data_IF_209468775093
#
_entry.id   IF_209468775093
#
_cell.length_a   1.000
_cell.length_b   1.000
_cell.length_c   1.000
_cell.angle_alpha   90.00
_cell.angle_beta   90.00
_cell.angle_gamma   90.00
#
_symmetry.space_group_name_H-M   'P 1'
#
loop_
_entity.id
_entity.type
_entity.pdbx_description
1 polymer ?
#
# COMPACT_ATOMS: atom_id res chain seq x y z
N UNK A 1 9.46 -1.05 98.97
CA UNK A 1 9.32 -0.23 97.81
C UNK A 1 10.13 -0.63 96.80
N UNK A 2 9.27 -1.62 96.13
CA UNK A 2 9.42 -1.80 94.40
C UNK A 2 8.67 -1.03 93.39
N UNK A 3 9.04 -0.37 92.99
CA UNK A 3 8.45 0.38 91.69
C UNK A 3 8.92 -0.27 90.57
N UNK A 4 6.91 -1.18 89.96
CA UNK A 4 7.17 -2.01 88.77
C UNK A 4 7.32 -1.14 87.66
N UNK A 5 8.15 -1.01 86.47
CA UNK A 5 8.39 -0.68 85.14
C UNK A 5 7.00 -1.20 84.41
N UNK A 6 6.37 -0.55 83.92
CA UNK A 6 5.68 -1.28 82.51
C UNK A 6 5.79 -1.34 81.47
N UNK A 7 6.83 -2.11 80.87
CA UNK A 7 6.99 -1.37 78.84
C UNK A 7 5.64 -1.43 78.02
N UNK A 8 5.82 -0.42 77.63
CA UNK A 8 4.39 -0.71 76.71
C UNK A 8 5.54 -0.71 75.02
N UNK A 9 4.50 -2.33 74.69
CA UNK A 9 5.09 -2.27 73.24
C UNK A 9 4.42 -1.63 72.24
N UNK A 10 4.69 -0.49 71.40
CA UNK A 10 4.13 0.07 70.41
C UNK A 10 4.09 -0.79 69.14
N UNK A 11 3.18 -1.15 68.42
CA UNK A 11 3.37 -2.00 67.30
C UNK A 11 2.83 -1.04 66.55
N UNK A 12 4.22 -0.85 65.70
CA UNK A 12 3.75 -0.27 64.14
C UNK A 12 3.31 -0.81 62.98
N UNK A 13 2.28 -0.34 62.48
CA UNK A 13 1.51 -1.03 60.98
C UNK A 13 2.78 -0.83 59.74
N UNK A 14 3.16 -2.39 59.50
CA UNK A 14 3.66 -1.47 58.02
C UNK A 14 2.46 -1.66 57.15
N UNK A 15 2.23 -0.17 56.58
CA UNK A 15 1.84 -0.04 55.13
C UNK A 15 2.63 -0.39 53.93
N UNK A 16 2.69 -1.76 53.33
CA UNK A 16 3.42 -2.15 52.59
C UNK A 16 2.63 -1.11 50.86
N UNK A 17 3.18 -0.54 50.47
CA UNK A 17 3.18 0.27 49.21
C UNK A 17 3.09 -1.03 48.34
N UNK A 18 2.43 -1.33 47.54
CA UNK A 18 2.02 -2.37 46.29
C UNK A 18 1.70 -1.24 45.16
N UNK A 19 3.45 -1.33 44.71
CA UNK A 19 3.29 -0.48 43.78
C UNK A 19 3.02 -1.43 42.62
N UNK A 20 1.93 -1.12 41.86
CA UNK A 20 1.33 -1.48 40.81
C UNK A 20 1.54 -0.96 39.60
N UNK A 21 3.10 -2.25 38.73
CA UNK A 21 4.11 -1.75 37.71
C UNK A 21 2.82 -1.47 36.78
N UNK A 22 2.40 -0.75 36.14
CA UNK A 22 1.53 -0.07 34.91
C UNK A 22 2.59 -0.78 33.98
N UNK A 23 2.90 -1.71 33.24
CA UNK A 23 3.12 -1.80 32.26
C UNK A 23 2.51 -1.33 30.81
N UNK A 24 2.90 -0.39 30.19
CA UNK A 24 2.08 0.77 29.12
C UNK A 24 2.21 -0.64 27.61
N UNK A 25 1.15 -0.25 27.75
CA UNK A 25 0.55 -1.10 26.81
C UNK A 25 1.03 -0.50 25.63
N UNK A 26 1.69 -1.72 24.38
CA UNK A 26 2.60 -0.93 23.62
C UNK A 26 1.92 -0.97 22.34
N UNK A 27 1.25 0.29 21.86
CA UNK A 27 0.75 0.65 21.02
C UNK A 27 0.72 -0.62 19.84
N UNK A 28 0.10 -1.19 19.11
CA UNK A 28 0.32 -2.19 17.89
C UNK A 28 0.40 -1.23 16.91
N UNK A 29 1.24 -1.39 16.11
CA UNK A 29 1.90 -0.54 14.88
C UNK A 29 0.79 -0.19 14.29
N UNK A 30 0.62 0.18 13.70
CA UNK A 30 -0.30 0.40 12.21
C UNK A 30 0.28 -0.16 11.11
N UNK A 31 -0.95 -0.78 10.17
CA UNK A 31 -0.39 -1.63 9.08
C UNK A 31 0.27 -0.72 7.98
N UNK A 32 0.50 0.56 8.22
CA UNK A 32 1.47 1.24 7.51
C UNK A 32 2.73 1.84 8.08
N UNK A 33 2.85 1.57 9.07
CA UNK A 33 4.23 1.32 9.95
C UNK A 33 4.62 0.30 9.80
N UNK A 34 4.06 -0.63 9.84
CA UNK A 34 5.14 -2.45 9.77
C UNK A 34 5.57 -2.68 8.65
N UNK A 35 4.49 -2.20 7.03
CA UNK A 35 4.82 -2.11 5.70
C UNK A 35 5.83 -1.04 5.40
N UNK A 36 5.81 0.07 6.04
CA UNK A 36 7.18 0.52 5.71
C UNK A 36 8.28 0.48 6.03
N UNK A 37 8.40 -0.24 7.53
CA UNK A 37 9.84 -0.73 7.91
C UNK A 37 9.96 -2.20 6.80
N UNK A 38 9.29 -3.11 6.29
CA UNK A 38 9.33 -3.60 5.59
C UNK A 38 10.01 -3.61 4.38
N UNK A 39 9.99 -1.68 3.71
CA UNK A 39 10.21 -0.93 2.31
C UNK A 39 11.12 -0.03 2.90
N UNK A 40 12.17 -0.36 3.48
CA UNK A 40 12.81 1.60 3.76
C UNK A 40 13.18 2.51 2.96
N UNK A 41 13.65 1.97 1.66
CA UNK A 41 13.73 2.39 0.32
C UNK A 41 12.18 3.69 -0.03
N UNK A 42 11.28 2.74 0.37
CA UNK A 42 10.01 3.79 0.01
C UNK A 42 9.53 4.78 0.84
N UNK A 43 8.89 5.77 0.70
CA UNK A 43 8.16 6.96 1.10
C UNK A 43 7.13 6.47 2.13
N UNK A 44 7.65 6.50 3.55
CA UNK A 44 6.81 6.05 4.42
C UNK A 44 4.88 6.35 4.04
N UNK A 45 5.18 7.47 3.98
CA UNK A 45 4.17 8.62 3.90
C UNK A 45 3.15 7.96 2.55
N UNK A 46 3.44 7.34 1.66
CA UNK A 46 3.33 6.89 0.17
C UNK A 46 2.43 5.50 0.48
N UNK A 47 3.53 4.70 1.54
CA UNK A 47 2.48 3.38 1.84
C UNK A 47 1.77 3.81 2.85
N UNK A 48 1.85 4.75 4.12
CA UNK A 48 0.16 5.10 4.91
C UNK A 48 -0.99 5.30 3.45
N UNK A 49 -0.65 6.17 2.65
CA UNK A 49 -1.77 6.27 1.74
C UNK A 49 -2.39 5.60 1.16
N UNK A 50 -1.39 4.20 0.36
CA UNK A 50 -1.86 3.42 -0.08
C UNK A 50 -2.70 2.20 0.68
N UNK A 51 -1.84 1.82 1.99
CA UNK A 51 -2.85 1.57 2.87
C UNK A 51 -4.33 1.82 3.82
N UNK A 52 -4.72 3.35 3.63
CA UNK A 52 -5.44 3.89 3.91
C UNK A 52 -6.50 3.73 2.95
N UNK A 53 -6.65 3.90 1.29
CA UNK A 53 -6.64 4.07 0.19
C UNK A 53 -7.19 2.34 0.05
N UNK A 54 -6.38 1.32 0.38
CA UNK A 54 -6.48 0.23 0.11
C UNK A 54 -8.29 -0.44 1.04
N UNK A 55 -8.05 0.02 2.08
CA UNK A 55 -8.97 -0.22 3.36
C UNK A 55 -9.98 0.37 3.08
N UNK A 56 -10.14 1.77 2.85
CA UNK A 56 -11.28 2.45 2.25
C UNK A 56 -11.83 1.75 1.60
N UNK A 57 -11.45 1.49 0.32
CA UNK A 57 -11.70 0.79 -0.78
C UNK A 57 -12.61 -0.76 -0.33
N UNK A 58 -12.15 -1.45 0.64
CA UNK A 58 -12.55 -2.69 1.35
C UNK A 58 -13.67 -2.22 1.76
N UNK A 59 -13.62 -1.65 2.89
CA UNK A 59 -15.13 -1.15 3.87
C UNK A 59 -15.94 -0.49 3.15
N UNK A 60 -15.97 0.19 1.55
CA UNK A 60 -17.17 0.31 0.50
C UNK A 60 -17.72 -0.65 0.05
N UNK A 61 -17.56 -1.60 0.38
CA UNK A 61 -18.45 -3.25 0.05
C UNK A 61 -17.37 -3.69 -1.20
N UNK A 62 -15.91 -3.07 -1.43
CA UNK A 62 -15.23 -4.05 -1.82
C UNK A 62 -14.65 -5.61 -1.40
N UNK A 63 -14.05 -6.96 -2.32
CA UNK A 63 -13.99 -8.17 -1.73
C UNK A 63 -12.50 -7.71 -1.55
N UNK A 64 -12.05 -8.20 -0.22
CA UNK A 64 -11.65 -8.23 0.65
C UNK A 64 -10.13 -8.14 -0.24
N UNK A 65 -8.59 -7.74 0.33
CA UNK A 65 -7.17 -7.80 -0.42
C UNK A 65 -6.26 -8.27 0.87
N UNK A 66 -5.89 -9.11 0.35
CA UNK A 66 -4.48 -9.82 1.23
C UNK A 66 -3.24 -8.96 0.79
N UNK A 67 -3.27 -8.35 -0.37
CA UNK A 67 -1.90 -8.06 -1.47
C UNK A 67 -2.52 -6.39 -1.63
N UNK A 68 -1.34 -5.84 -1.43
CA UNK A 68 -1.07 -4.68 -1.76
C UNK A 68 0.13 -4.20 -2.68
N UNK A 69 0.22 -3.48 -4.02
CA UNK A 69 1.29 -3.18 -5.01
C UNK A 69 0.84 -1.64 -4.73
N UNK A 70 2.29 -1.38 -4.40
CA UNK A 70 2.68 0.62 -4.76
C UNK A 70 3.48 0.75 -5.37
N UNK A 71 3.02 1.55 -6.47
CA UNK A 71 4.01 2.07 -7.52
C UNK A 71 4.19 3.73 -7.07
N UNK A 72 5.18 4.14 -6.87
CA UNK A 72 5.76 5.05 -6.26
C UNK A 72 5.71 6.32 -7.47
N UNK A 73 5.11 6.63 -8.29
CA UNK A 73 5.92 7.29 -9.69
C UNK A 73 6.50 8.99 -9.38
N UNK A 74 6.70 9.29 -8.13
CA UNK A 74 7.45 10.72 -7.95
C UNK A 74 8.69 9.60 -7.78
N UNK A 75 9.10 9.18 -8.21
CA UNK A 75 10.36 8.53 -7.97
C UNK A 75 10.98 8.03 -9.39
N UNK A 76 12.35 8.35 -10.05
CA UNK A 76 12.60 8.04 -10.84
C UNK A 76 12.52 6.70 -11.27
N UNK A 77 12.59 6.58 -12.77
CA UNK A 77 12.75 5.00 -13.38
C UNK A 77 13.79 4.32 -13.14
N UNK A 78 14.83 4.62 -12.96
CA UNK A 78 16.18 4.13 -12.80
C UNK A 78 15.92 3.18 -11.32
N UNK A 79 15.17 3.90 -10.41
CA UNK A 79 15.26 3.24 -9.18
C UNK A 79 13.95 2.58 -8.86
N UNK A 80 13.95 1.48 -7.95
CA UNK A 80 12.83 0.30 -7.51
C UNK A 80 12.08 1.56 -7.04
N UNK A 81 10.66 1.07 -7.73
CA UNK A 81 9.65 2.18 -7.00
C UNK A 81 8.03 1.47 -7.10
N UNK A 82 8.17 0.44 -7.36
CA UNK A 82 7.15 -0.98 -6.91
C UNK A 82 7.45 -1.49 -5.81
N UNK A 83 6.39 -1.85 -5.01
CA UNK A 83 6.70 -2.71 -3.98
C UNK A 83 5.22 -3.39 -3.61
N UNK A 84 5.19 -4.61 -3.27
CA UNK A 84 4.65 -5.50 -3.43
C UNK A 84 4.34 -6.64 -2.24
N UNK A 85 3.20 -6.27 -0.99
CA UNK A 85 3.02 -6.27 0.04
C UNK A 85 2.19 -8.06 0.68
N UNK A 86 2.15 -8.76 1.16
CA UNK A 86 1.22 -9.71 1.68
C UNK A 86 0.61 -8.76 2.81
N UNK A 87 -0.29 -8.21 3.18
CA UNK A 87 -0.81 -7.48 4.17
C UNK A 87 -0.98 -8.02 5.41
N UNK A 88 -1.73 -9.48 5.74
CA UNK A 88 -1.84 -10.03 6.23
C UNK A 88 -0.95 -10.91 6.99
N UNK A 89 0.25 -11.21 5.69
CA UNK A 89 1.48 -11.55 6.88
C UNK A 89 2.33 -11.16 7.26
N UNK A 90 2.13 -9.24 6.87
CA UNK A 90 2.96 -8.44 6.75
C UNK A 90 4.77 -8.57 6.52
N UNK A 91 4.46 -9.31 5.25
CA UNK A 91 5.92 -9.12 4.67
C UNK A 91 5.69 -8.47 3.11
N UNK A 92 7.05 -8.17 2.42
CA UNK A 92 7.44 -7.68 1.20
C UNK A 92 7.55 -8.70 0.49
N UNK A 93 6.80 -8.87 -0.47
CA UNK A 93 7.06 -9.99 -1.65
C UNK A 93 8.04 -9.69 -2.83
N UNK A 94 8.11 -8.08 -3.26
CA UNK A 94 8.84 -7.78 -4.00
C UNK A 94 8.89 -6.00 -4.00
N UNK A 95 10.34 -5.60 -4.70
CA UNK A 95 10.82 -4.24 -4.38
C UNK A 95 11.21 -4.45 -5.99
N UNK A 96 10.54 -3.80 -7.05
CA UNK A 96 11.23 -3.57 -8.51
C UNK A 96 11.00 -2.50 -8.93
N UNK A 97 11.57 -2.36 -10.26
CA UNK A 97 11.68 -1.02 -11.74
C UNK A 97 10.23 -1.26 -12.06
N UNK A 98 9.84 -0.41 -12.16
CA UNK A 98 8.09 -0.08 -13.11
C UNK A 98 8.46 0.74 -14.15
N UNK A 99 8.07 0.37 -15.38
CA UNK A 99 7.73 1.30 -16.12
C UNK A 99 6.79 2.44 -16.32
N UNK A 100 6.67 3.34 -16.86
CA UNK A 100 5.34 4.12 -17.09
C UNK A 100 5.31 4.84 -18.26
N UNK A 101 4.19 5.33 -18.59
CA UNK A 101 3.60 5.73 -20.12
C UNK A 101 4.92 6.83 -20.63
N UNK A 102 4.94 6.48 -22.21
CA UNK A 102 5.88 7.13 -23.15
C UNK A 102 5.79 8.75 -22.69
N UNK A 103 4.49 8.73 -22.63
CA UNK A 103 3.44 10.68 -23.08
C UNK A 103 3.82 10.90 -21.27
N UNK A 104 3.94 10.59 -19.81
CA UNK A 104 4.01 10.71 -18.48
C UNK A 104 5.22 11.54 -18.26
N UNK A 105 6.30 11.35 -19.00
CA UNK A 105 7.45 11.90 -19.01
C UNK A 105 8.67 10.78 -19.42
N UNK A 106 9.91 11.44 -19.17
CA UNK A 106 10.98 10.72 -19.30
C UNK A 106 11.75 10.04 -18.58
N UNK A 107 12.82 9.90 -17.44
CA UNK A 107 13.26 9.30 -16.50
C UNK A 107 12.40 9.39 -15.46
N UNK A 108 11.75 10.44 -15.14
CA UNK A 108 10.82 11.11 -14.31
C UNK A 108 8.95 10.99 -15.32
N UNK A 109 8.25 10.91 -14.16
CA UNK A 109 6.85 10.82 -14.70
C UNK A 109 5.95 12.11 -14.33
N UNK A 110 5.50 12.98 -15.00
CA UNK A 110 5.16 14.54 -14.71
C UNK A 110 3.81 14.49 -15.08
N UNK A 111 3.29 13.41 -16.06
CA UNK A 111 1.76 13.77 -16.09
C UNK A 111 1.29 12.58 -16.10
N UNK A 112 -0.28 12.17 -16.06
CA UNK A 112 -1.04 10.99 -15.95
C UNK A 112 -2.09 11.63 -16.78
N UNK A 113 -2.74 10.64 -16.92
CA UNK A 113 -4.16 11.20 -17.89
C UNK A 113 -4.90 9.99 -17.81
N UNK A 114 -6.88 9.99 -17.75
CA UNK A 114 -7.56 8.74 -17.90
C UNK A 114 -7.80 9.02 -19.20
N UNK A 115 -7.24 9.70 -20.10
CA UNK A 115 -8.22 9.85 -21.31
C UNK A 115 -7.72 8.57 -22.43
N UNK A 116 -8.67 7.90 -23.54
CA UNK A 116 -7.62 7.27 -24.28
C UNK A 116 -6.62 7.46 -25.17
N UNK A 117 -6.45 7.01 -25.62
CA UNK A 117 -5.05 6.94 -26.21
C UNK A 117 -3.44 8.16 -25.77
N UNK A 118 -4.08 8.54 -24.42
CA UNK A 118 -3.39 9.53 -23.81
C UNK A 118 -1.53 8.83 -24.05
N UNK A 119 -1.67 7.68 -23.94
CA UNK A 119 0.03 6.78 -23.52
C UNK A 119 0.77 7.38 -22.44
N UNK A 120 -0.24 7.98 -21.58
CA UNK A 120 0.35 8.08 -20.14
C UNK A 120 -0.23 7.38 -18.79
N UNK A 121 0.31 7.22 -18.13
CA UNK A 121 -0.06 6.20 -16.62
C UNK A 121 -0.85 6.72 -16.02
N UNK A 122 -1.92 5.90 -14.98
CA UNK A 122 -2.92 6.77 -14.50
C UNK A 122 -2.36 6.39 -13.13
N UNK A 123 -2.78 7.77 -12.19
CA UNK A 123 -2.49 7.65 -10.99
C UNK A 123 -3.83 7.08 -10.04
N UNK A 124 -3.86 7.02 -8.72
CA UNK A 124 -4.87 6.79 -8.23
C UNK A 124 -5.09 4.72 -7.10
N UNK A 125 -6.18 4.34 -6.90
CA UNK A 125 -6.03 3.40 -6.19
C UNK A 125 -6.96 2.26 -7.65
N UNK A 126 -6.30 1.16 -7.50
CA UNK A 126 -6.82 0.11 -8.90
C UNK A 126 -6.97 -1.14 -7.93
N UNK A 127 -8.25 -1.90 -8.70
CA UNK A 127 -8.27 -3.30 -8.32
C UNK A 127 -8.36 -4.35 -9.52
N UNK A 128 -7.33 -5.08 -9.56
CA UNK A 128 -6.41 -6.35 -10.30
C UNK A 128 -7.88 -7.38 -10.67
N UNK A 129 -8.14 -8.08 -11.70
CA UNK A 129 -9.00 -9.00 -12.26
C UNK A 129 -8.09 -10.38 -12.52
N UNK A 130 -8.36 -10.44 -13.76
CA UNK A 130 -8.28 -11.90 -14.79
C UNK A 130 -6.83 -11.49 -15.24
N UNK A 131 -6.32 -12.96 -15.70
CA UNK A 131 -4.57 -12.32 -16.28
C UNK A 131 -5.30 -12.98 -17.91
N UNK A 132 -4.29 -12.96 -18.60
CA UNK A 132 -4.40 -13.34 -20.11
C UNK A 132 -3.09 -13.45 -20.88
N UNK A 133 -2.80 -14.07 -21.80
CA UNK A 133 -2.00 -14.22 -22.64
C UNK A 133 -2.15 -13.19 -23.89
N UNK A 134 -1.73 -11.78 -23.69
CA UNK A 134 -1.80 -10.83 -25.03
C UNK A 134 -0.31 -10.62 -25.94
N UNK A 135 -0.13 -9.40 -26.30
CA UNK A 135 1.31 -8.98 -27.12
C UNK A 135 2.14 -8.92 -26.25
N UNK A 136 2.22 -8.45 -24.84
CA UNK A 136 2.97 -8.43 -24.27
C UNK A 136 3.35 -9.66 -22.93
N UNK A 137 2.82 -10.55 -23.61
CA UNK A 137 2.81 -12.53 -22.75
C UNK A 137 1.73 -12.43 -21.49
N UNK A 138 1.78 -12.66 -20.96
CA UNK A 138 1.24 -12.72 -19.66
C UNK A 138 0.86 -11.84 -18.39
N UNK A 139 -0.20 -11.07 -18.69
CA UNK A 139 -0.92 -9.75 -18.17
C UNK A 139 -1.83 -9.87 -17.18
N UNK A 140 -1.79 -8.87 -16.38
CA UNK A 140 -2.63 -8.88 -15.22
C UNK A 140 -3.37 -7.77 -15.62
N UNK A 141 -5.31 -7.70 -15.85
CA UNK A 141 -5.75 -6.73 -16.06
C UNK A 141 -6.33 -5.84 -14.74
N UNK A 142 -6.46 -4.46 -14.97
CA UNK A 142 -6.91 -3.52 -13.73
C UNK A 142 -7.82 -2.81 -14.03
N UNK A 143 -8.67 -2.95 -13.22
CA UNK A 143 -10.11 -1.77 -13.26
C UNK A 143 -9.67 -0.55 -11.97
N UNK A 144 -9.51 0.71 -12.47
CA UNK A 144 -9.58 2.07 -11.82
C UNK A 144 -10.51 1.80 -10.99
N UNK A 145 -10.55 2.79 -9.97
CA UNK A 145 -11.70 2.78 -9.00
C UNK A 145 -11.95 4.44 -8.50
N UNK A 146 -11.47 5.06 -9.35
CA UNK A 146 -11.67 6.59 -8.85
C UNK A 146 -12.08 7.09 -10.09
N UNK A 147 -13.39 7.64 -10.52
CA UNK A 147 -13.97 8.39 -11.15
C UNK A 147 -13.82 9.62 -12.06
N UNK A 148 -13.15 9.74 -13.03
CA UNK A 148 -12.12 10.39 -13.67
C UNK A 148 -11.18 10.89 -13.42
N UNK A 149 -10.29 10.01 -12.85
CA UNK A 149 -8.96 10.20 -12.22
C UNK A 149 -8.42 8.75 -13.32
N UNK A 150 -8.79 7.40 -13.08
CA UNK A 150 -8.29 6.03 -13.48
C UNK A 150 -9.68 4.90 -14.01
N UNK A 151 -10.58 5.20 -13.77
CA UNK A 151 -11.89 5.01 -14.54
C UNK A 151 -11.83 3.92 -15.78
N UNK A 152 -11.55 4.87 -16.86
CA UNK A 152 -10.91 4.16 -17.92
C UNK A 152 -9.70 3.13 -18.07
N UNK A 153 -8.92 3.02 -16.74
CA UNK A 153 -7.81 2.01 -17.29
C UNK A 153 -8.32 0.80 -17.65
N UNK A 154 -9.31 -0.17 -17.71
CA UNK A 154 -9.87 -1.09 -17.97
C UNK A 154 -10.22 -0.93 -19.72
N UNK A 155 -10.97 -0.28 -20.73
CA UNK A 155 -10.96 0.42 -21.40
C UNK A 155 -9.57 0.72 -22.34
N UNK A 156 -8.84 1.41 -21.41
CA UNK A 156 -7.95 1.49 -21.85
C UNK A 156 -6.86 0.58 -22.33
N UNK A 157 -6.70 -0.11 -21.73
CA UNK A 157 -6.30 -2.12 -22.25
C UNK A 157 -4.72 -1.54 -20.80
N UNK A 158 -4.94 -0.95 -19.70
CA UNK A 158 -4.08 -0.74 -18.62
C UNK A 158 -3.92 -1.84 -17.82
N UNK A 159 -2.48 -2.71 -18.22
CA UNK A 159 -2.27 -3.83 -17.86
C UNK A 159 -0.71 -4.18 -17.04
N UNK A 160 -0.64 -4.79 -16.09
CA UNK A 160 0.28 -5.06 -15.53
C UNK A 160 1.07 -6.49 -16.17
N UNK A 161 2.51 -6.52 -16.93
CA UNK A 161 2.98 -6.76 -17.97
C UNK A 161 4.50 -7.14 -17.38
N UNK A 162 5.29 -7.96 -18.34
CA UNK A 162 6.29 -7.86 -18.23
C UNK A 162 7.02 -6.82 -19.76
N UNK A 163 8.13 -6.64 -19.45
CA UNK A 163 8.76 -5.93 -20.58
C UNK A 163 10.68 -6.15 -20.92
N UNK A 164 11.42 -6.33 -21.31
CA UNK A 164 12.48 -6.28 -21.70
C UNK A 164 12.88 -5.21 -21.55
N UNK A 165 12.44 -3.88 -21.65
CA UNK A 165 13.21 -2.55 -21.79
C UNK A 165 12.86 -2.04 -20.21
N UNK A 166 12.67 -3.00 -19.03
CA UNK A 166 12.66 -2.40 -17.91
C UNK A 166 13.90 -3.62 -17.03
N UNK A 167 15.21 -2.97 -17.07
CA UNK A 167 16.00 -3.88 -17.03
C UNK A 167 17.22 -2.71 -16.08
N UNK A 168 17.92 -3.28 -15.52
CA UNK A 168 18.92 -2.58 -14.54
C UNK A 168 19.73 -1.81 -15.39
N UNK A 169 20.64 -2.77 -16.24
CA UNK A 169 21.77 -2.34 -17.29
C UNK A 169 21.25 -1.06 -18.00
N UNK A 170 20.06 -1.49 -18.66
CA UNK A 170 19.90 0.23 -18.90
C UNK A 170 19.27 1.28 -18.04
N UNK A 171 19.06 1.20 -16.33
CA UNK A 171 18.80 1.80 -16.19
C UNK A 171 20.22 2.74 -15.73
N UNK A 172 20.81 1.82 -15.55
CA UNK A 172 22.51 2.35 -14.94
C UNK A 172 23.12 3.03 -16.07
N UNK A 173 22.88 2.96 -17.61
CA UNK A 173 23.41 3.26 -18.36
C UNK A 173 22.87 4.28 -18.97
N UNK A 174 21.55 4.68 -19.01
CA UNK A 174 20.82 5.64 -19.21
C UNK A 174 19.72 6.62 -18.54
N UNK A 175 20.24 6.23 -17.35
CA UNK A 175 19.41 6.48 -16.11
C UNK A 175 18.29 7.07 -15.86
N UNK A 176 17.48 5.79 -16.80
CA UNK A 176 15.80 5.40 -17.10
C UNK A 176 15.78 4.50 -17.65
N UNK A 177 14.61 3.71 -17.15
CA UNK A 177 14.26 2.28 -18.36
C UNK A 177 13.61 2.82 -19.37
N UNK A 178 12.95 1.86 -20.17
CA UNK A 178 12.24 2.09 -21.17
C UNK A 178 10.53 2.41 -20.70
N UNK A 179 9.37 2.84 -21.54
CA UNK A 179 8.92 3.02 -21.05
C UNK A 179 7.53 2.34 -22.05
N UNK A 180 6.61 2.41 -21.19
CA UNK A 180 5.02 1.54 -21.86
C UNK A 180 3.67 2.46 -22.68
N UNK A 181 3.02 1.90 -22.76
CA UNK A 181 1.85 2.85 -23.72
C UNK A 181 1.03 3.19 -22.74
N UNK A 182 1.32 3.34 -20.92
CA UNK A 182 0.55 4.09 -20.19
C UNK A 182 0.22 2.39 -19.10
N UNK A 183 0.74 1.39 -19.43
CA UNK A 183 0.46 0.20 -18.60
C UNK A 183 1.80 -0.40 -17.62
N UNK A 184 1.99 -0.20 -16.32
CA UNK A 184 3.19 -0.23 -15.10
C UNK A 184 3.33 -1.62 -15.56
N UNK A 185 4.87 -1.83 -16.58
CA UNK A 185 5.54 -2.64 -17.05
C UNK A 185 6.68 -3.01 -15.88
N UNK A 186 6.97 -4.45 -15.65
CA UNK A 186 7.82 -5.26 -14.75
C UNK A 186 8.85 -5.34 -15.87
N UNK A 187 10.21 -5.98 -14.61
CA UNK A 187 11.41 -6.92 -15.54
C UNK A 187 10.44 -8.47 -15.85
N UNK A 188 10.76 -8.81 -16.79
CA UNK A 188 10.19 -9.82 -17.79
C UNK A 188 10.48 -11.32 -16.49
N UNK A 189 11.65 -11.08 -15.60
CA UNK A 189 11.99 -12.92 -14.82
C UNK A 189 11.04 -12.22 -13.60
N UNK A 190 10.79 -11.32 -13.69
CA UNK A 190 9.64 -11.27 -12.19
C UNK A 190 8.23 -11.60 -12.70
N UNK A 191 8.08 -11.37 -13.73
CA UNK A 191 6.43 -10.24 -14.12
C UNK A 191 5.38 -11.69 -13.53
N UNK A 192 5.84 -12.84 -13.90
CA UNK A 192 4.94 -14.01 -14.49
C UNK A 192 4.45 -14.00 -12.52
N UNK A 193 5.41 -14.48 -11.54
CA UNK A 193 5.40 -14.47 -9.93
C UNK A 193 4.49 -13.13 -9.21
N UNK A 194 4.84 -11.66 -10.02
CA UNK A 194 4.46 -10.92 -9.84
C UNK A 194 2.42 -10.59 -10.01
N UNK A 195 2.69 -10.81 -11.30
CA UNK A 195 1.61 -10.81 -11.65
C UNK A 195 0.37 -12.25 -11.01
N UNK A 196 0.97 -13.31 -10.64
CA UNK A 196 0.21 -14.82 -9.85
C UNK A 196 0.04 -13.95 -8.83
N UNK A 197 1.07 -13.19 -7.65
CA UNK A 197 0.72 -12.95 -6.35
C UNK A 197 -0.48 -11.57 -6.29
N UNK A 198 -0.68 -10.95 -7.61
CA UNK A 198 -1.56 -9.89 -7.67
C UNK A 198 -2.61 -9.95 -8.58
N UNK A 199 -2.79 -11.49 -8.99
CA UNK A 199 -4.63 -11.58 -9.67
C UNK A 199 -5.23 -11.81 -8.77
N UNK A 200 -6.47 -11.81 -8.79
CA UNK A 200 -7.73 -12.54 -8.20
C UNK A 200 -8.36 -11.00 -7.25
N UNK A 201 -8.30 -9.74 -7.88
CA UNK A 201 -8.59 -8.82 -7.16
C UNK A 201 -8.23 -8.27 -5.63
N UNK A 202 -6.94 -7.98 -5.55
CA UNK A 202 -5.40 -7.52 -5.71
C UNK A 202 -6.01 -5.90 -5.30
N UNK A 203 -5.48 -5.45 -4.29
CA UNK A 203 -5.13 -3.84 -4.52
C UNK A 203 -3.94 -3.03 -5.17
N UNK A 204 -4.01 -1.96 -6.18
CA UNK A 204 -2.54 -1.47 -6.58
C UNK A 204 -3.08 0.30 -6.25
N UNK A 205 -1.87 0.68 -6.03
CA UNK A 205 -1.76 1.87 -5.60
C UNK A 205 -0.96 2.51 -6.35
N UNK A 206 -1.29 3.97 -7.39
CA UNK A 206 -0.35 4.53 -8.15
C UNK A 206 -0.67 5.67 -7.59
N UNK A 207 0.95 6.04 -7.24
CA UNK A 207 1.03 7.32 -6.08
C UNK A 207 1.95 8.46 -7.71
N UNK A 208 1.27 9.54 -7.25
CA UNK A 208 2.07 10.86 -7.73
C UNK A 208 1.71 12.09 -6.66
N UNK A 209 2.49 13.09 -6.68
CA UNK A 209 2.03 14.17 -5.70
C UNK A 209 0.79 15.30 -6.60
N UNK A 210 0.33 14.81 -7.47
CA UNK A 210 -0.82 15.48 -7.70
C UNK A 210 -1.57 16.32 -6.54
N UNK A 211 -1.88 17.46 -6.69
CA UNK A 211 -3.06 17.96 -5.40
C UNK A 211 -4.27 18.23 -5.63
N UNK A 212 -4.61 17.86 -6.72
CA UNK A 212 -6.10 17.65 -6.89
C UNK A 212 -6.39 16.34 -6.92
N UNK A 213 -6.09 15.63 -7.16
CA UNK A 213 -6.28 14.13 -6.69
C UNK A 213 -5.88 14.43 -5.43
N UNK A 214 -5.02 14.25 -4.37
CA UNK A 214 -4.61 13.80 -3.72
C UNK A 214 -5.63 14.90 -2.31
N UNK A 215 -6.57 16.15 -2.76
CA UNK A 215 -7.65 16.97 -2.73
C UNK A 215 -9.25 16.03 -3.04
N UNK A 216 -9.36 15.60 -3.78
CA UNK A 216 -10.55 14.93 -4.43
C UNK A 216 -10.67 13.19 -4.41
N UNK A 217 -9.69 12.83 -4.01
CA UNK A 217 -9.65 11.17 -3.88
C UNK A 217 -10.66 10.69 -2.74
N UNK A 218 -11.73 9.98 -2.98
CA UNK A 218 -12.95 9.17 -2.07
C UNK A 218 -11.89 8.39 -1.13
N UNK A 219 -10.92 7.54 -2.24
CA UNK A 219 -10.10 6.61 -1.01
C UNK A 219 -9.43 7.19 0.12
N UNK A 220 -8.80 8.46 -0.35
CA UNK A 220 -7.64 9.07 0.54
C UNK A 220 -8.39 10.26 1.55
N UNK A 221 -9.98 10.05 1.85
CA UNK A 221 -10.61 10.82 2.41
C UNK A 221 -11.69 9.82 3.57
N UNK A 222 -11.37 9.01 3.46
CA UNK A 222 -12.08 8.34 4.59
C UNK A 222 -11.91 8.20 5.61
N UNK A 223 -12.85 8.88 6.18
CA UNK A 223 -12.56 8.97 8.06
C UNK A 223 -12.45 8.18 8.94
N UNK A 224 -12.22 7.73 10.12
CA UNK A 224 -11.96 6.72 10.96
C UNK A 224 -13.03 5.92 11.11
N UNK A 225 -13.98 7.27 11.10
CA UNK A 225 -15.31 6.82 11.79
C UNK A 225 -15.87 6.09 10.54
N UNK A 226 -15.99 6.05 9.36
CA UNK A 226 -16.50 5.24 8.49
C UNK A 226 -15.65 3.90 8.60
N UNK A 227 -14.08 3.59 8.78
CA UNK A 227 -13.52 2.22 8.83
C UNK A 227 -13.81 1.91 9.93
N UNK A 228 -14.35 2.12 10.98
CA UNK A 228 -15.11 1.58 12.57
C UNK A 228 -16.21 0.96 12.22
N UNK A 229 -16.85 2.18 11.50
CA UNK A 229 -18.46 1.34 11.53
C UNK A 229 -18.22 0.02 10.15
N UNK A 230 -17.65 -0.25 9.16
CA UNK A 230 -17.24 -1.38 8.50
C UNK A 230 -16.63 -2.40 9.25
N UNK A 231 -15.51 -2.27 10.44
CA UNK A 231 -15.35 -2.98 11.24
C UNK A 231 -16.18 -3.59 12.18
N UNK A 232 -17.05 -3.34 12.41
CA UNK A 232 -18.25 -3.00 13.47
C UNK A 232 -19.61 -4.07 12.35
N UNK A 233 -19.97 -3.71 11.78
CA UNK A 233 -20.23 -4.28 10.52
C UNK A 233 -19.94 -5.85 9.77
N UNK A 234 -18.68 -5.76 9.92
CA UNK A 234 -18.08 -7.30 9.35
C UNK A 234 -18.38 -8.45 10.72
N UNK A 235 -17.86 -7.70 11.95
CA UNK A 235 -17.51 -8.66 12.81
C UNK A 235 -19.34 -8.96 13.09
N UNK A 236 -20.70 -8.45 13.11
CA UNK A 236 -21.82 -8.58 13.20
C UNK A 236 -22.28 -9.88 12.11
N UNK A 237 -21.16 -9.71 11.13
CA UNK A 237 -22.10 -11.10 10.19
C UNK A 237 -21.21 -12.31 10.06
N UNK A 238 -19.67 -12.23 10.91
CA UNK A 238 -19.51 -13.10 11.44
C UNK A 238 -19.33 -13.77 12.65
N UNK A 239 -20.77 -13.42 13.04
CA UNK A 239 -21.27 -13.93 14.39
C UNK A 239 -22.75 -14.29 14.43
N UNK A 240 -23.01 -14.77 12.91
CA UNK A 240 -24.00 -15.69 12.82
C UNK A 240 -23.91 -17.32 12.39
#
# INVERSE_FOLDING_TARGET
MIRSFRSYLACVPLLGALCLLVTPARATDSLGEALSRLAPSADPRVIDLAVKASECAQTQGGVPSDRLAVIDYSRPSSQPRLWVFDTVKRKLLFQELVAHGKNSGDANATRFSNAPESLASSIGLFRTSDTYMGKNGYSLRMTGLEQGVNDQALARAIVIHGAAYVNEAMAKVAGRIGRSWGCPAVRTAVAHKLIDALKGGQMVFSYYPDRRWLASSQYLKCTGGQLAKAEANTATRAGI
#
